data_IF_218704115344
#
_entry.id   IF_218704115344
#
_cell.length_a   1.000
_cell.length_b   1.000
_cell.length_c   1.000
_cell.angle_alpha   90.00
_cell.angle_beta   90.00
_cell.angle_gamma   90.00
#
_symmetry.space_group_name_H-M   'P 1'
#
loop_
_entity.id
_entity.type
_entity.pdbx_description
1 polymer ?
#
# COMPACT_ATOMS: atom_id res chain seq x y z
N UNK A 1 13.63 18.29 19.55
CA UNK A 1 12.62 18.29 18.08
C UNK A 1 12.47 17.68 17.24
N UNK A 2 11.61 16.91 16.54
CA UNK A 2 11.65 16.14 15.93
C UNK A 2 11.40 16.92 14.76
N UNK A 3 12.07 16.92 13.66
CA UNK A 3 12.60 17.39 12.28
C UNK A 3 11.68 16.79 11.13
N UNK A 4 11.27 17.15 10.18
CA UNK A 4 10.72 17.27 8.78
C UNK A 4 11.20 15.72 8.44
N UNK A 5 12.32 16.06 8.27
CA UNK A 5 13.46 14.93 7.72
C UNK A 5 13.06 13.43 8.36
N UNK A 6 13.28 13.55 10.32
CA UNK A 6 13.03 12.61 11.00
C UNK A 6 11.53 11.45 10.95
N UNK A 7 10.16 12.81 10.22
CA UNK A 7 9.54 12.18 10.46
C UNK A 7 9.47 11.33 8.48
N UNK A 8 10.14 11.41 7.78
CA UNK A 8 10.35 10.78 6.76
C UNK A 8 11.32 9.90 6.73
N UNK A 9 11.83 9.74 7.52
CA UNK A 9 12.21 8.20 8.01
C UNK A 9 11.73 7.67 9.04
N UNK A 10 10.76 7.87 9.86
CA UNK A 10 9.88 6.87 10.17
C UNK A 10 9.10 6.70 9.10
N UNK A 11 8.33 7.29 8.64
CA UNK A 11 7.47 6.99 7.41
C UNK A 11 8.00 5.93 6.28
N UNK A 12 9.70 6.06 5.99
CA UNK A 12 10.10 4.78 5.58
C UNK A 12 10.24 3.49 6.78
N UNK A 13 10.39 3.93 7.56
CA UNK A 13 10.69 2.47 8.55
C UNK A 13 8.81 1.64 8.84
N UNK A 14 8.10 2.65 8.88
CA UNK A 14 6.81 2.22 8.64
C UNK A 14 6.65 1.23 7.09
N UNK A 15 6.69 1.60 6.30
CA UNK A 15 6.96 0.78 4.77
C UNK A 15 7.57 -0.29 4.98
N UNK A 16 8.86 -0.08 5.46
CA UNK A 16 9.57 -1.62 5.21
C UNK A 16 8.71 -2.48 6.04
N UNK A 17 8.38 -2.02 7.77
CA UNK A 17 7.80 -3.16 8.69
C UNK A 17 6.54 -3.32 8.39
N UNK A 18 5.89 -2.39 7.34
CA UNK A 18 4.80 -2.92 6.84
C UNK A 18 4.89 -4.15 5.64
N UNK A 19 5.90 -4.19 4.73
CA UNK A 19 6.16 -5.04 3.62
C UNK A 19 6.20 -5.95 4.34
N UNK A 20 7.25 -6.33 4.99
CA UNK A 20 8.24 -7.57 5.66
C UNK A 20 7.28 -8.70 6.91
N UNK A 21 6.30 -7.57 7.36
CA UNK A 21 5.30 -8.52 8.12
C UNK A 21 4.73 -9.38 7.41
N UNK A 22 4.04 -9.71 6.25
CA UNK A 22 3.81 -10.89 5.67
C UNK A 22 4.81 -12.13 5.55
N UNK A 23 5.94 -11.99 5.50
CA UNK A 23 6.95 -13.16 5.54
C UNK A 23 6.75 -14.11 6.06
N UNK A 24 5.80 -13.94 7.46
CA UNK A 24 5.54 -14.87 8.36
C UNK A 24 4.39 -15.91 8.45
N UNK A 25 3.38 -15.25 7.65
CA UNK A 25 2.13 -16.28 7.54
C UNK A 25 1.66 -15.62 5.82
N UNK A 26 0.63 -16.42 5.26
CA UNK A 26 0.00 -15.82 4.29
C UNK A 26 -0.83 -14.82 4.89
N UNK A 27 -1.00 -14.04 4.40
CA UNK A 27 -2.12 -13.46 4.85
C UNK A 27 -3.80 -13.38 4.21
N UNK A 28 -4.68 -13.34 5.14
CA UNK A 28 -6.72 -13.53 4.65
C UNK A 28 -6.58 -11.76 3.65
N UNK A 29 -7.20 -12.01 2.69
CA UNK A 29 -6.94 -10.42 1.82
C UNK A 29 -7.82 -9.64 2.29
N UNK A 30 -8.67 -10.11 3.56
CA UNK A 30 -9.41 -8.65 4.50
C UNK A 30 -8.34 -8.09 4.87
N UNK A 31 -6.99 -9.29 5.41
CA UNK A 31 -6.24 -8.64 6.41
C UNK A 31 -5.03 -7.55 5.78
N UNK A 32 -5.23 -7.73 4.47
CA UNK A 32 -4.60 -6.66 3.67
C UNK A 32 -5.14 -5.58 3.69
N UNK A 33 -6.51 -5.25 3.43
CA UNK A 33 -7.18 -3.96 3.40
C UNK A 33 -7.30 -3.48 4.68
N UNK A 34 -7.23 -4.40 6.00
CA UNK A 34 -6.92 -3.23 6.93
C UNK A 34 -5.71 -3.06 7.69
N UNK A 35 -4.70 -3.35 6.57
CA UNK A 35 -3.29 -3.27 6.84
C UNK A 35 -2.89 -2.00 5.95
N UNK A 36 -3.60 -1.79 4.97
CA UNK A 36 -3.25 -0.21 3.95
C UNK A 36 -4.17 0.74 4.84
N UNK A 37 -5.89 0.38 5.99
CA UNK A 37 -6.21 1.52 6.29
C UNK A 37 -5.33 1.67 7.48
N UNK A 38 -4.31 0.70 8.08
CA UNK A 38 -3.67 1.06 9.37
C UNK A 38 -2.24 1.99 8.41
N UNK A 39 -1.81 1.50 7.95
CA UNK A 39 -0.62 2.28 7.40
C UNK A 39 -0.91 4.01 6.85
N UNK A 40 -2.30 3.96 5.88
CA UNK A 40 -2.93 5.25 6.03
C UNK A 40 -2.78 6.17 7.42
N UNK A 41 -3.52 5.55 8.30
CA UNK A 41 -3.81 5.96 9.19
C UNK A 41 -2.21 7.36 9.90
N UNK A 42 -1.21 5.98 10.35
CA UNK A 42 0.21 6.26 10.79
C UNK A 42 0.73 7.39 9.57
N UNK A 43 0.27 7.23 8.76
CA UNK A 43 0.76 8.07 7.57
C UNK A 43 0.20 9.70 7.70
N UNK A 44 -0.88 10.25 8.18
CA UNK A 44 -1.55 10.97 8.35
C UNK A 44 -1.24 11.43 9.47
N UNK A 45 -0.90 10.78 10.70
CA UNK A 45 -0.43 11.46 12.07
C UNK A 45 0.84 11.59 11.65
N UNK A 46 1.59 11.36 10.86
CA UNK A 46 3.25 11.52 10.26
C UNK A 46 2.91 12.88 10.15
N UNK A 47 1.94 13.46 9.15
CA UNK A 47 1.52 14.48 8.61
C UNK A 47 1.37 15.57 9.20
N UNK A 48 0.42 15.27 10.15
CA UNK A 48 -0.03 16.07 10.99
C UNK A 48 0.74 16.35 12.22
N UNK A 49 1.74 16.04 12.20
CA UNK A 49 2.85 16.28 13.06
C UNK A 49 4.45 17.32 12.31
N UNK A 50 3.82 16.97 10.86
CA UNK A 50 4.84 17.89 10.29
C UNK A 50 4.49 19.77 10.17
N UNK A 51 5.62 20.41 10.37
CA UNK A 51 5.59 21.93 10.77
C UNK A 51 5.28 22.66 9.78
N UNK A 52 5.59 21.91 8.39
CA UNK A 52 5.96 22.48 7.13
C UNK A 52 4.40 22.00 6.31
N UNK A 53 3.79 23.02 6.51
CA UNK A 53 2.19 22.58 5.71
C UNK A 53 2.30 21.57 4.22
N UNK A 54 1.58 20.66 4.58
CA UNK A 54 1.05 19.88 3.29
C UNK A 54 2.56 19.03 2.32
N UNK A 55 2.77 18.47 3.07
CA UNK A 55 4.02 17.57 2.46
C UNK A 55 3.37 16.25 1.69
N UNK A 56 4.64 15.39 1.38
CA UNK A 56 5.10 14.37 0.86
C UNK A 56 4.47 13.23 1.63
N UNK A 57 3.46 13.23 2.86
CA UNK A 57 3.04 12.32 3.80
C UNK A 57 1.79 12.12 3.78
N UNK A 58 1.37 13.23 3.40
CA UNK A 58 -0.56 13.37 3.07
C UNK A 58 -0.39 13.29 1.76
N UNK A 59 -0.01 12.64 0.63
CA UNK A 59 -0.22 12.59 -0.75
C UNK A 59 -0.04 10.93 -0.89
N UNK A 60 1.21 10.46 0.46
CA UNK A 60 1.77 9.14 0.30
C UNK A 60 0.00 8.45 1.26
N UNK A 61 -0.36 9.05 2.28
CA UNK A 61 -1.11 8.34 2.83
C UNK A 61 -2.87 8.56 2.04
N UNK A 62 -2.77 9.63 1.13
CA UNK A 62 -3.98 9.25 0.27
C UNK A 62 -3.87 8.13 -0.89
N UNK A 63 -2.74 7.95 -1.08
CA UNK A 63 -2.38 6.93 -1.91
C UNK A 63 -2.56 5.63 -1.38
N UNK A 64 -2.30 5.60 -0.60
CA UNK A 64 -2.23 4.07 0.51
C UNK A 64 -4.03 3.73 0.54
N UNK A 65 -4.78 5.09 1.00
CA UNK A 65 -6.09 5.03 1.45
C UNK A 65 -6.62 4.27 0.08
N UNK A 66 -6.23 4.72 -1.33
CA UNK A 66 -7.04 4.17 -2.48
C UNK A 66 -6.91 3.21 -2.74
N UNK A 67 -5.48 2.58 -2.58
CA UNK A 67 -5.48 1.44 -2.15
C UNK A 67 -6.23 0.33 -1.42
N UNK A 68 -6.18 0.62 -0.61
CA UNK A 68 -6.94 -0.21 0.30
C UNK A 68 -8.87 0.12 0.14
N UNK A 69 -9.13 0.87 -0.61
CA UNK A 69 -10.80 1.06 -1.30
C UNK A 69 -10.44 0.53 -2.77
N UNK A 70 -9.95 0.58 -3.38
CA UNK A 70 -9.75 -0.78 -4.70
C UNK A 70 -9.59 -1.64 -4.38
N UNK A 71 -8.96 -2.78 -3.15
CA UNK A 71 -8.88 -3.81 -2.88
C UNK A 71 -10.19 -4.38 -1.83
N UNK A 72 -10.60 -3.25 -1.32
CA UNK A 72 -11.62 -3.77 -0.95
C UNK A 72 -13.11 -4.04 -1.59
N UNK A 73 -13.07 -3.27 -2.63
CA UNK A 73 -14.23 -2.94 -3.64
C UNK A 73 -14.13 -4.47 -4.32
N UNK A 74 -12.70 -4.76 -4.74
CA UNK A 74 -12.54 -6.45 -5.81
C UNK A 74 -12.53 -7.26 -4.84
N UNK A 75 -12.41 -7.41 -3.70
CA UNK A 75 -12.76 -8.26 -2.86
C UNK A 75 -14.56 -7.99 -2.22
N UNK A 76 -15.43 -7.30 -2.39
CA UNK A 76 -16.86 -7.15 -2.05
C UNK A 76 -17.51 -7.57 -3.25
N UNK A 77 -16.61 -7.61 -4.22
CA UNK A 77 -17.03 -7.44 -5.83
C UNK A 77 -18.06 -6.11 -6.09
N UNK A 78 -18.25 -5.11 -5.87
CA UNK A 78 -17.86 -3.93 -6.26
C UNK A 78 -16.86 -3.54 -7.61
N UNK A 79 -16.99 -3.76 -9.08
CA UNK A 79 -16.29 -3.03 -9.60
C UNK A 79 -16.29 -1.71 -9.76
N UNK A 80 -14.97 -1.04 -9.08
CA UNK A 80 -14.68 0.19 -9.60
C UNK A 80 -14.54 0.05 -10.94
N UNK A 81 -14.88 1.60 -11.63
CA UNK A 81 -14.72 2.21 -12.65
C UNK A 81 -12.86 2.66 -13.26
N UNK A 82 -12.57 1.55 -13.75
CA UNK A 82 -10.97 1.26 -13.86
C UNK A 82 -10.28 3.22 -14.40
N UNK A 83 -10.06 4.02 -13.68
CA UNK A 83 -8.80 4.13 -13.93
C UNK A 83 -7.27 3.59 -14.23
N UNK A 84 -6.67 4.20 -15.10
CA UNK A 84 -4.91 3.21 -14.94
C UNK A 84 -4.57 2.89 -13.85
N UNK A 85 -4.37 1.40 -13.27
CA UNK A 85 -3.26 1.14 -12.62
C UNK A 85 -2.21 1.22 -13.02
N UNK A 86 -1.23 2.27 -11.72
CA UNK A 86 0.51 2.91 -12.99
C UNK A 86 0.83 1.09 -12.77
N UNK A 87 0.77 0.56 -14.02
CA UNK A 87 2.04 -0.79 -14.14
C UNK A 87 3.20 -0.32 -14.17
N UNK A 88 4.13 0.52 -13.47
CA UNK A 88 5.40 1.03 -13.31
C UNK A 88 5.58 0.46 -11.65
N UNK A 89 6.45 -0.23 -11.48
CA UNK A 89 7.24 -0.63 -10.19
C UNK A 89 7.16 0.19 -9.29
N UNK A 90 7.00 0.27 -7.84
CA UNK A 90 7.38 0.68 -7.26
C UNK A 90 8.95 1.05 -7.29
N UNK A 91 9.28 2.04 -6.85
CA UNK A 91 11.01 2.48 -6.98
C UNK A 91 11.62 1.66 -5.91
N UNK A 92 12.45 0.58 -6.27
CA UNK A 92 12.85 -0.39 -5.34
C UNK A 92 12.26 -1.95 -5.22
N UNK A 93 10.90 -2.31 -6.07
CA UNK A 93 10.40 -4.01 -6.35
C UNK A 93 11.00 -4.79 -7.64
N UNK A 94 12.15 -5.52 -7.73
CA UNK A 94 12.44 -6.15 -8.46
C UNK A 94 10.89 -6.68 -9.13
N UNK A 95 10.67 -7.38 -10.21
CA UNK A 95 9.19 -7.90 -10.15
C UNK A 95 9.15 -9.40 -10.35
N UNK A 96 8.54 -9.88 -9.60
CA UNK A 96 8.72 -11.19 -9.43
C UNK A 96 6.76 -11.85 -9.12
N UNK A 97 6.13 -11.53 -9.44
CA UNK A 97 4.69 -11.71 -9.14
C UNK A 97 3.98 -12.51 -10.75
N UNK A 98 4.77 -12.12 -11.81
CA UNK A 98 3.86 -12.15 -13.10
C UNK A 98 3.87 -14.00 -13.84
N UNK A 99 4.18 -14.83 -12.74
CA UNK A 99 4.28 -16.13 -12.99
C UNK A 99 3.04 -17.18 -12.00
N UNK A 100 1.95 -16.94 -12.01
CA UNK A 100 0.93 -17.69 -10.94
C UNK A 100 -0.52 -18.07 -11.84
N UNK A 101 -0.28 -17.68 -12.85
CA UNK A 101 -1.68 -17.08 -14.01
C UNK A 101 -1.57 -18.08 -15.08
N UNK A 102 -0.89 -18.88 -15.42
CA UNK A 102 -0.84 -20.08 -16.87
C UNK A 102 -0.73 -21.24 -16.55
N UNK A 103 -1.32 -22.21 -15.30
CA UNK A 103 -1.64 -23.42 -15.42
C UNK A 103 -2.84 -23.84 -15.07
N UNK A 104 -4.11 -23.01 -16.56
CA UNK A 104 -5.42 -23.78 -16.01
C UNK A 104 -6.14 -23.58 -17.41
N UNK A 105 -5.70 -24.20 -18.62
CA UNK A 105 -6.19 -24.72 -19.49
C UNK A 105 -5.19 -26.06 -20.37
N UNK A 106 -6.03 -27.51 -20.23
CA UNK A 106 -5.53 -28.39 -21.05
C UNK A 106 -6.71 -28.90 -20.95
N UNK A 107 -7.20 -28.91 -22.52
CA UNK A 107 -8.58 -29.96 -22.78
C UNK A 107 -7.88 -31.02 -23.40
N UNK A 108 -7.77 -32.22 -23.06
CA UNK A 108 -8.07 -33.36 -24.16
C UNK A 108 -9.14 -34.30 -23.49
#
# INVERSE_FOLDING_TARGET
>A
MTTDRDLERVAAAIDDAMRDAPAARPRARWEHVEWLRLKADLLDRLAAAQRSGHGSLSRRAELVRDNAERLADHLTGVVPDPGPLPEQGWPGTGSRWAAAAAHATDPD
#
